data_IF_269689070040
#
_entry.id   IF_269689070040
#
_cell.length_a   1.000
_cell.length_b   1.000
_cell.length_c   1.000
_cell.angle_alpha   90.00
_cell.angle_beta   90.00
_cell.angle_gamma   90.00
#
_symmetry.space_group_name_H-M   'P 1'
#
loop_
_entity.id
_entity.type
_entity.pdbx_description
1 polymer ?
#
# COMPACT_ATOMS: atom_id res chain seq x y z
N UNK A 1 -25.96 16.15 61.79
CA UNK A 1 -24.81 16.01 61.07
C UNK A 1 -24.82 14.98 59.96
N UNK A 2 -24.07 15.14 58.55
CA UNK A 2 -23.81 13.85 57.54
C UNK A 2 -24.59 13.17 57.28
N UNK A 3 -25.06 13.34 56.17
CA UNK A 3 -25.05 13.13 55.05
C UNK A 3 -24.80 11.69 54.11
N UNK A 4 -25.19 11.65 52.98
CA UNK A 4 -24.57 10.32 52.06
C UNK A 4 -25.96 9.57 52.28
N UNK A 5 -26.40 8.88 50.58
CA UNK A 5 -26.14 9.61 49.34
C UNK A 5 -27.38 8.62 48.49
N UNK A 6 -27.89 9.13 48.34
CA UNK A 6 -29.39 8.05 47.27
C UNK A 6 -28.50 7.82 46.06
N UNK A 7 -27.24 6.79 45.66
CA UNK A 7 -27.28 6.47 44.35
C UNK A 7 -28.25 6.49 43.15
N UNK A 8 -28.30 7.87 42.94
CA UNK A 8 -29.07 8.23 41.48
C UNK A 8 -28.43 6.97 40.67
N UNK A 9 -28.81 5.60 40.01
CA UNK A 9 -28.35 4.97 38.85
C UNK A 9 -28.69 6.19 37.78
N UNK A 10 -27.53 6.51 37.49
CA UNK A 10 -27.55 7.84 35.61
C UNK A 10 -27.63 6.23 34.85
N UNK A 11 -28.79 6.30 34.33
CA UNK A 11 -29.19 5.71 33.00
C UNK A 11 -28.38 6.47 32.16
N UNK A 12 -27.22 5.73 31.75
CA UNK A 12 -25.94 5.38 30.27
C UNK A 12 -27.18 5.78 29.40
N UNK A 13 -28.26 6.68 28.89
CA UNK A 13 -28.63 6.40 27.75
C UNK A 13 -27.64 6.66 26.75
N UNK A 14 -27.20 5.45 26.43
CA UNK A 14 -26.15 4.58 25.20
C UNK A 14 -26.43 5.74 23.96
N UNK A 15 -26.41 7.08 23.76
CA UNK A 15 -26.53 7.49 22.53
C UNK A 15 -25.83 6.42 21.40
N UNK A 16 -26.99 5.54 20.84
CA UNK A 16 -26.28 5.39 19.37
C UNK A 16 -26.11 6.17 18.67
N UNK A 17 -24.47 6.90 18.58
CA UNK A 17 -24.31 7.62 17.66
C UNK A 17 -24.72 6.26 16.09
N UNK A 18 -25.60 6.48 15.15
CA UNK A 18 -26.39 6.18 14.04
C UNK A 18 -24.43 6.06 13.40
N UNK A 19 -23.81 5.28 13.36
CA UNK A 19 -22.90 5.69 12.23
C UNK A 19 -23.94 5.34 10.50
N UNK A 20 -23.45 6.52 10.19
CA UNK A 20 -24.22 7.14 9.11
C UNK A 20 -24.34 5.68 7.75
N UNK A 21 -25.42 5.58 7.39
CA UNK A 21 -25.67 4.63 6.71
C UNK A 21 -25.27 4.36 5.31
N UNK A 22 -24.40 5.47 4.89
CA UNK A 22 -22.87 4.95 3.96
C UNK A 22 -22.13 4.67 4.58
N UNK A 23 -21.23 4.75 5.67
CA UNK A 23 -20.25 4.73 6.26
C UNK A 23 -20.16 2.87 6.60
N UNK A 24 -21.51 2.42 7.03
CA UNK A 24 -21.90 0.57 7.09
C UNK A 24 -21.66 0.31 5.92
N UNK A 25 -22.61 0.76 4.36
CA UNK A 25 -22.17 0.40 3.24
C UNK A 25 -20.72 -0.01 3.19
N UNK A 26 -19.73 0.97 3.09
CA UNK A 26 -18.26 0.95 2.90
C UNK A 26 -17.91 0.02 3.68
N UNK A 27 -17.98 0.23 4.78
CA UNK A 27 -17.20 -1.33 5.61
C UNK A 27 -18.03 -2.31 5.88
N UNK A 28 -19.39 -2.83 5.34
CA UNK A 28 -19.31 -3.56 4.70
C UNK A 28 -18.93 -4.41 3.44
N UNK A 29 -18.41 -3.45 2.66
CA UNK A 29 -17.53 -3.59 1.17
C UNK A 29 -16.70 -4.08 1.33
N UNK A 30 -15.89 -3.40 2.40
CA UNK A 30 -14.72 -3.56 2.79
C UNK A 30 -14.62 -5.05 3.37
N UNK A 31 -15.62 -4.89 4.06
CA UNK A 31 -15.35 -6.82 5.10
C UNK A 31 -15.45 -8.10 3.56
N UNK A 32 -16.71 -7.71 3.03
CA UNK A 32 -16.24 -8.72 1.90
C UNK A 32 -15.26 -8.64 1.00
N UNK A 33 -14.43 -7.59 0.41
CA UNK A 33 -13.22 -7.72 -0.02
C UNK A 33 -12.53 -8.72 0.75
N UNK A 34 -12.04 -8.15 1.94
CA UNK A 34 -11.22 -9.04 3.20
C UNK A 34 -11.75 -10.29 3.35
N UNK A 35 -12.90 -10.74 3.35
CA UNK A 35 -13.51 -12.53 3.26
C UNK A 35 -12.74 -12.86 1.95
N UNK A 36 -12.83 -12.24 0.90
CA UNK A 36 -12.88 -13.07 -0.50
C UNK A 36 -11.03 -12.83 -0.76
N UNK A 37 -10.35 -12.10 -0.20
CA UNK A 37 -9.10 -11.89 -0.42
C UNK A 37 -8.44 -13.37 0.52
N UNK A 38 -9.01 -13.09 1.99
CA UNK A 38 -9.34 -14.50 2.74
C UNK A 38 -9.54 -15.89 2.34
N UNK A 39 -10.14 -15.82 1.91
CA UNK A 39 -10.92 -17.07 1.14
C UNK A 39 -9.88 -17.44 0.14
N UNK A 40 -9.48 -16.74 -0.92
CA UNK A 40 -8.38 -16.82 -1.81
C UNK A 40 -7.00 -16.87 -1.32
N UNK A 41 -6.77 -16.42 -0.23
CA UNK A 41 -5.38 -16.38 0.31
C UNK A 41 -5.44 -17.96 0.96
N UNK A 42 -6.20 -18.50 1.67
CA UNK A 42 -6.35 -20.20 1.82
C UNK A 42 -5.64 -21.47 1.02
N UNK A 43 -5.35 -21.02 -0.16
CA UNK A 43 -4.85 -21.93 -1.25
C UNK A 43 -3.45 -21.03 -1.92
N UNK A 44 -2.10 -21.94 -1.61
CA UNK A 44 -1.27 -21.97 -2.18
C UNK A 44 -0.69 -21.09 -3.58
N UNK A 45 -1.82 -21.22 -4.29
CA UNK A 45 -2.28 -20.78 -5.42
C UNK A 45 -2.86 -19.21 -5.53
N UNK A 46 -4.09 -18.85 -3.77
CA UNK A 46 -4.50 -17.61 -3.87
C UNK A 46 -3.21 -16.84 -3.08
N UNK A 47 -2.78 -17.17 -2.48
CA UNK A 47 -1.61 -16.16 -1.81
C UNK A 47 -0.74 -15.78 -2.84
N UNK A 48 -0.25 -16.56 -3.84
CA UNK A 48 0.61 -16.08 -5.33
C UNK A 48 -0.65 -14.55 -6.41
N UNK A 49 -1.91 -14.95 -5.75
CA UNK A 49 -2.68 -14.09 -6.84
C UNK A 49 -2.68 -12.57 -6.50
N UNK A 50 -2.93 -12.76 -4.77
CA UNK A 50 -3.12 -11.93 -4.10
C UNK A 50 -1.76 -10.56 -3.91
N UNK A 51 -1.01 -11.39 -3.91
CA UNK A 51 0.23 -10.96 -4.18
C UNK A 51 0.93 -10.10 -5.51
N UNK A 52 0.17 -11.06 -6.59
CA UNK A 52 -0.04 -10.08 -7.76
C UNK A 52 -1.04 -8.91 -8.18
N UNK A 53 -2.26 -9.13 -7.44
CA UNK A 53 -2.65 -7.97 -7.20
C UNK A 53 -2.72 -7.04 -7.03
N UNK A 54 -1.46 -6.95 -5.72
CA UNK A 54 -1.58 -5.66 -4.79
C UNK A 54 -0.02 -5.08 -5.76
N UNK A 55 1.08 -5.81 -6.32
CA UNK A 55 1.41 -5.09 -6.88
C UNK A 55 1.00 -4.72 -8.34
N UNK A 56 0.18 -5.26 -9.17
CA UNK A 56 -0.58 -4.68 -9.71
C UNK A 56 -1.16 -3.53 -9.57
N UNK A 57 -1.77 -2.86 -8.69
CA UNK A 57 -2.49 -1.70 -8.15
C UNK A 57 -1.13 -1.18 -7.57
N UNK A 58 -0.30 -1.26 -7.14
CA UNK A 58 1.25 -0.12 -6.63
C UNK A 58 1.54 0.48 -8.29
N UNK A 59 2.02 -0.85 -8.61
CA UNK A 59 2.93 -0.66 -9.90
C UNK A 59 1.73 0.55 -11.11
N UNK A 60 0.25 0.20 -10.93
CA UNK A 60 -0.78 0.78 -11.36
C UNK A 60 -1.30 2.54 -10.95
N UNK A 61 -0.94 2.65 -9.75
CA UNK A 61 -0.94 3.79 -8.99
C UNK A 61 0.12 4.62 -9.18
N UNK A 62 1.63 4.17 -9.28
CA UNK A 62 3.02 4.73 -9.67
C UNK A 62 3.11 5.24 -10.75
N UNK A 63 2.48 4.32 -12.00
CA UNK A 63 2.09 5.32 -13.06
C UNK A 63 1.08 6.03 -13.67
N UNK A 64 0.13 6.24 -12.56
CA UNK A 64 -0.54 7.30 -12.68
C UNK A 64 0.13 9.01 -11.52
N UNK A 65 0.67 8.61 -10.79
CA UNK A 65 1.30 9.44 -9.64
C UNK A 65 2.35 9.92 -11.29
N UNK A 66 2.86 9.28 -11.75
CA UNK A 66 4.34 9.33 -12.54
C UNK A 66 3.68 10.17 -13.59
N UNK A 67 2.56 10.28 -14.48
CA UNK A 67 1.86 11.25 -15.41
C UNK A 67 1.68 12.18 -14.83
N UNK A 68 1.02 12.32 -13.14
CA UNK A 68 1.32 13.48 -12.74
C UNK A 68 1.97 14.24 -12.61
N UNK A 69 3.44 13.46 -12.10
CA UNK A 69 4.79 14.61 -11.94
C UNK A 69 5.18 15.07 -13.31
N UNK A 70 5.11 14.36 -14.49
CA UNK A 70 5.50 14.64 -15.70
C UNK A 70 4.26 15.69 -15.98
N UNK A 71 3.21 16.11 -16.02
CA UNK A 71 2.62 17.06 -16.15
C UNK A 71 2.39 18.33 -15.13
N UNK A 72 3.35 18.31 -14.20
CA UNK A 72 3.36 19.18 -13.31
C UNK A 72 2.17 19.37 -12.33
N UNK A 73 1.16 18.36 -11.74
CA UNK A 73 0.26 18.39 -11.61
C UNK A 73 0.19 17.42 -10.16
N UNK A 74 1.18 17.44 -9.41
CA UNK A 74 1.18 17.03 -8.71
C UNK A 74 1.34 17.92 -7.32
N UNK A 75 0.01 18.60 -6.80
CA UNK A 75 0.55 20.00 -6.17
C UNK A 75 0.57 19.38 -4.35
N UNK A 76 1.43 20.26 -3.97
CA UNK A 76 1.85 19.84 -2.65
C UNK A 76 2.38 18.56 -2.22
N UNK A 77 3.39 18.02 -2.97
CA UNK A 77 3.75 17.21 -2.78
C UNK A 77 4.99 17.22 -2.05
N UNK A 78 5.91 18.34 -1.74
CA UNK A 78 6.70 18.76 -0.70
C UNK A 78 6.23 18.80 0.90
N UNK A 79 5.02 18.68 1.29
CA UNK A 79 4.55 18.34 2.53
C UNK A 79 4.62 17.13 2.57
N UNK A 80 4.42 16.36 1.40
CA UNK A 80 4.01 14.95 1.68
C UNK A 80 5.56 13.89 1.68
N UNK A 81 6.58 14.63 1.22
CA UNK A 81 7.82 13.90 1.03
C UNK A 81 8.42 13.09 2.10
N UNK A 82 7.98 14.45 3.40
CA UNK A 82 8.41 13.57 4.62
C UNK A 82 7.67 12.29 5.06
N UNK A 83 6.56 12.41 4.68
CA UNK A 83 5.72 10.82 4.86
C UNK A 83 6.44 10.19 4.26
N UNK A 84 7.10 9.98 2.80
CA UNK A 84 7.78 9.30 1.75
C UNK A 84 8.89 8.71 2.03
N UNK A 85 9.86 9.23 2.73
CA UNK A 85 10.89 9.26 3.62
C UNK A 85 11.17 8.90 4.89
N UNK A 86 9.82 9.10 5.50
CA UNK A 86 10.15 8.16 6.68
C UNK A 86 9.43 6.19 6.32
N UNK A 87 8.97 6.22 5.18
CA UNK A 87 8.24 5.47 4.75
C UNK A 87 9.46 4.24 4.06
N UNK A 88 10.40 4.85 3.39
CA UNK A 88 11.64 4.29 2.68
C UNK A 88 12.49 4.12 3.60
N UNK A 89 12.81 4.62 5.27
CA UNK A 89 13.63 4.42 6.12
C UNK A 89 13.16 3.00 6.70
N UNK A 90 11.95 3.33 6.96
CA UNK A 90 11.41 1.51 7.54
C UNK A 90 11.36 0.68 6.46
N UNK A 91 11.52 0.38 5.44
CA UNK A 91 11.66 -0.04 4.09
C UNK A 91 13.58 -0.52 4.17
N UNK A 92 13.91 0.35 4.67
CA UNK A 92 15.32 -0.14 4.28
C UNK A 92 15.93 -0.69 6.10
N UNK A 93 15.54 -0.30 6.70
CA UNK A 93 15.78 -1.19 8.11
C UNK A 93 15.23 -2.60 7.57
N UNK A 94 13.96 -2.79 7.29
CA UNK A 94 13.71 -4.08 7.34
C UNK A 94 14.28 -5.20 6.25
N UNK A 95 14.91 -4.54 5.20
CA UNK A 95 15.38 -4.95 4.59
C UNK A 95 16.67 -5.57 4.57
N UNK A 96 17.30 -4.93 5.10
CA UNK A 96 18.45 -5.48 5.82
C UNK A 96 18.28 -6.48 7.09
N UNK A 97 17.59 -5.79 7.61
CA UNK A 97 16.81 -7.22 9.01
C UNK A 97 17.09 -8.70 8.41
N UNK A 98 16.31 -8.29 6.95
CA UNK A 98 15.78 -9.60 6.25
C UNK A 98 17.01 -10.20 5.53
N UNK A 99 17.62 -9.71 4.69
CA UNK A 99 18.93 -10.31 4.86
C UNK A 99 19.81 -10.38 5.57
N UNK A 100 20.36 -9.85 6.82
CA UNK A 100 21.61 -10.36 7.71
C UNK A 100 21.02 -11.97 8.28
N UNK A 101 19.30 -12.07 8.58
CA UNK A 101 18.97 -13.36 8.73
C UNK A 101 19.41 -14.59 7.53
N UNK A 102 19.69 -14.03 6.51
CA UNK A 102 19.62 -14.90 5.33
C UNK A 102 21.84 -15.62 5.34
N UNK A 103 22.62 -14.92 7.07
CA UNK A 103 24.05 -15.26 6.60
C UNK A 103 24.67 -15.45 5.39
N UNK A 104 24.67 -14.69 4.21
CA UNK A 104 25.08 -14.32 3.24
C UNK A 104 26.69 -13.52 3.68
N UNK A 105 27.88 -14.11 2.91
CA UNK A 105 28.93 -14.25 3.53
C UNK A 105 29.40 -12.14 3.14
N UNK A 106 29.17 -11.81 1.66
CA UNK A 106 29.83 -10.58 1.20
C UNK A 106 28.53 -9.32 1.82
N UNK A 107 29.35 -8.73 2.54
CA UNK A 107 28.78 -7.49 3.17
C UNK A 107 28.54 -6.54 2.25
N UNK A 108 29.17 -6.04 1.25
CA UNK A 108 29.31 -4.92 -0.17
C UNK A 108 28.65 -5.83 -1.06
N UNK A 109 28.27 -6.90 -1.46
CA UNK A 109 26.95 -7.48 -1.97
C UNK A 109 25.54 -7.02 -1.61
N UNK A 110 25.44 -7.43 -0.48
CA UNK A 110 24.11 -7.19 -0.10
C UNK A 110 24.09 -5.84 0.40
N UNK A 111 25.03 -4.77 0.30
CA UNK A 111 24.80 -2.99 1.20
C UNK A 111 24.00 -2.56 -0.68
N UNK A 112 24.45 -2.84 -1.65
CA UNK A 112 24.42 -2.65 -3.25
C UNK A 112 22.65 -3.03 -3.26
N UNK A 113 22.57 -4.39 -2.85
CA UNK A 113 21.15 -4.72 -3.34
C UNK A 113 20.08 -3.93 -2.47
N UNK A 114 20.33 -3.65 -1.12
CA UNK A 114 19.84 -3.06 -0.15
C UNK A 114 19.33 -1.63 -0.29
N UNK A 115 20.35 -0.79 -1.21
CA UNK A 115 20.57 0.47 -1.52
C UNK A 115 19.75 0.58 -2.54
N UNK A 116 19.79 -0.45 -3.82
CA UNK A 116 18.82 -0.41 -4.73
C UNK A 116 17.29 -0.70 -4.89
N UNK A 117 16.75 -1.83 -3.50
CA UNK A 117 15.73 -2.07 -2.89
C UNK A 117 14.88 -0.84 -2.79
N UNK A 118 15.77 0.13 -1.88
CA UNK A 118 15.63 1.07 -0.38
C UNK A 118 15.45 2.20 -1.36
N UNK A 119 16.27 2.65 -2.79
CA UNK A 119 15.80 3.38 -3.86
C UNK A 119 14.39 3.44 -4.42
N UNK A 120 14.86 1.76 -5.44
CA UNK A 120 13.40 1.51 -5.87
C UNK A 120 11.66 1.43 -5.17
N UNK A 121 11.79 1.11 -3.75
CA UNK A 121 10.61 1.42 -2.92
C UNK A 121 10.20 2.64 -2.71
N UNK A 122 11.22 3.73 -2.66
CA UNK A 122 11.30 5.13 -2.06
C UNK A 122 10.76 5.95 -3.70
N UNK A 123 11.09 5.46 -4.25
CA UNK A 123 10.56 5.89 -5.99
C UNK A 123 9.18 5.48 -5.91
N UNK A 124 8.93 4.10 -5.92
CA UNK A 124 7.69 3.33 -6.03
C UNK A 124 6.53 3.58 -5.32
N UNK A 125 6.87 4.19 -3.76
CA UNK A 125 6.11 4.71 -2.89
C UNK A 125 5.63 6.01 -2.97
N UNK A 126 6.53 7.01 -2.96
CA UNK A 126 6.22 8.20 -3.99
C UNK A 126 5.00 8.61 -4.46
N UNK A 127 5.54 8.10 -6.01
CA UNK A 127 4.39 7.79 -7.12
C UNK A 127 3.36 6.96 -6.83
N UNK A 128 3.27 6.17 -6.14
CA UNK A 128 2.10 5.71 -5.70
C UNK A 128 1.00 6.23 -4.60
N UNK A 129 1.71 6.70 -3.92
CA UNK A 129 0.98 7.96 -3.24
C UNK A 129 0.31 9.08 -3.93
N UNK A 130 1.44 9.98 -4.60
CA UNK A 130 0.84 11.22 -5.69
C UNK A 130 -0.19 10.47 -6.26
N UNK A 131 -0.10 8.89 -6.75
CA UNK A 131 -1.30 8.47 -7.90
C UNK A 131 -2.23 8.36 -7.07
N UNK A 132 -2.67 7.96 -6.32
CA UNK A 132 -3.59 7.49 -5.15
C UNK A 132 -4.04 9.04 -4.53
N UNK A 133 -3.66 10.28 -4.39
CA UNK A 133 -3.95 11.13 -3.98
C UNK A 133 -4.46 11.70 -5.73
N UNK A 134 -4.51 11.82 -6.21
CA UNK A 134 -4.94 11.92 -7.73
C UNK A 134 -5.91 11.54 -8.07
N UNK A 135 -6.53 10.47 -7.90
CA UNK A 135 -7.17 9.66 -7.88
C UNK A 135 -8.25 9.82 -7.24
N UNK A 136 -8.58 9.91 -5.81
CA UNK A 136 -8.88 10.45 -4.68
C UNK A 136 -9.49 12.11 -5.08
N UNK A 137 -8.65 13.01 -5.43
CA UNK A 137 -9.11 14.47 -5.87
C UNK A 137 -9.66 14.50 -7.16
N UNK A 138 -10.36 13.50 -7.87
CA UNK A 138 -10.70 13.27 -9.23
C UNK A 138 -9.85 13.37 -10.21
N UNK A 139 -9.72 12.22 -10.98
CA UNK A 139 -8.80 12.51 -12.17
C UNK A 139 -9.61 12.44 -13.56
N UNK A 140 -9.42 13.60 -14.36
CA UNK A 140 -10.00 13.63 -15.98
C UNK A 140 -9.89 12.23 -16.41
N UNK A 141 -9.35 11.67 -16.63
CA UNK A 141 -8.75 10.54 -17.14
C UNK A 141 -10.18 9.45 -17.81
N UNK A 142 -9.72 9.34 -19.05
CA UNK A 142 -11.12 8.39 -19.98
C UNK A 142 -10.48 7.08 -19.39
N UNK A 143 -11.27 6.14 -19.77
CA UNK A 143 -11.36 5.16 -19.60
C UNK A 143 -10.44 4.26 -19.86
N UNK A 144 -9.65 4.56 -21.42
CA UNK A 144 -9.20 4.05 -22.03
C UNK A 144 -7.65 4.54 -21.34
N UNK A 145 -7.03 5.56 -20.66
CA UNK A 145 -6.14 5.64 -19.72
C UNK A 145 -5.98 4.48 -19.23
N UNK A 146 -6.84 4.91 -17.98
CA UNK A 146 -7.21 3.78 -16.94
C UNK A 146 -6.68 2.37 -17.30
N UNK A 147 -6.96 1.85 -18.41
CA UNK A 147 -6.53 0.56 -19.38
C UNK A 147 -5.39 0.14 -19.88
N UNK A 148 -4.79 1.24 -19.40
CA UNK A 148 -3.47 1.22 -19.96
C UNK A 148 -2.41 1.50 -18.94
N UNK A 149 -2.83 1.65 -17.98
CA UNK A 149 -2.26 2.23 -16.65
C UNK A 149 -2.42 0.82 -15.64
N UNK A 150 -3.00 0.43 -15.86
CA UNK A 150 -3.82 -1.00 -15.41
C UNK A 150 -2.86 -2.22 -16.53
N UNK A 151 -2.97 -1.96 -17.61
CA UNK A 151 -2.52 -2.70 -18.04
C UNK A 151 -0.20 -2.87 -18.21
N UNK A 152 0.05 -1.45 -18.18
CA UNK A 152 1.13 -1.14 -17.91
C UNK A 152 1.55 -1.97 -15.68
N UNK A 153 0.76 -1.32 -14.99
CA UNK A 153 0.48 -2.20 -13.54
C UNK A 153 0.83 -3.76 -13.96
N UNK A 154 0.22 -4.45 -14.75
CA UNK A 154 -0.49 -6.16 -15.18
C UNK A 154 1.39 -6.41 -15.51
N UNK A 155 1.56 -5.81 -16.32
CA UNK A 155 3.35 -6.27 -16.97
C UNK A 155 4.35 -5.87 -15.70
N UNK A 156 4.31 -4.90 -15.21
CA UNK A 156 5.27 -5.02 -14.32
C UNK A 156 5.31 -5.61 -13.11
N UNK A 157 4.25 -5.93 -12.89
CA UNK A 157 3.87 -6.95 -11.91
C UNK A 157 4.11 -8.64 -12.22
N UNK A 158 3.81 -9.06 -13.58
CA UNK A 158 4.55 -9.91 -13.65
C UNK A 158 5.90 -10.40 -14.43
N UNK A 159 6.61 -9.08 -14.77
CA UNK A 159 7.87 -9.23 -14.58
C UNK A 159 8.60 -9.28 -13.29
N UNK A 160 8.22 -8.09 -12.54
CA UNK A 160 8.76 -8.46 -11.00
C UNK A 160 8.60 -9.97 -10.20
N UNK A 161 6.89 -10.70 -10.61
CA UNK A 161 7.29 -11.73 -9.99
C UNK A 161 7.97 -12.74 -10.62
N UNK A 162 8.57 -12.82 -12.03
CA UNK A 162 9.18 -13.59 -12.55
C UNK A 162 10.47 -12.81 -11.76
N UNK A 163 10.86 -12.32 -12.37
CA UNK A 163 12.56 -11.70 -11.90
C UNK A 163 12.96 -12.61 -10.01
N UNK A 164 11.97 -11.99 -8.91
CA UNK A 164 12.34 -12.59 -7.40
C UNK A 164 12.46 -14.38 -7.48
N UNK A 165 11.78 -14.59 -8.81
CA UNK A 165 12.03 -16.38 -8.31
C UNK A 165 13.23 -16.59 -9.22
N UNK A 166 13.43 -16.30 -10.76
CA UNK A 166 14.10 -16.64 -11.33
C UNK A 166 15.81 -16.36 -11.46
N UNK A 167 15.58 -14.93 -10.72
CA UNK A 167 17.06 -14.62 -10.89
C UNK A 167 18.30 -14.94 -10.38
N UNK A 168 17.76 -15.97 -9.66
CA UNK A 168 19.16 -17.20 -8.77
C UNK A 168 19.65 -18.31 -10.19
N UNK A 169 18.59 -18.15 -10.80
CA UNK A 169 18.65 -19.25 -11.88
C UNK A 169 20.13 -19.08 -12.69
N UNK A 170 19.93 -17.71 -12.85
CA UNK A 170 21.19 -17.28 -14.27
C UNK A 170 22.06 -15.89 -13.56
N UNK A 171 22.40 -15.97 -12.61
CA UNK A 171 23.47 -15.45 -11.32
C UNK A 171 23.84 -16.38 -10.82
#
# INVERSE_FOLDING_TARGET
MKGFGKKRRASTVGVKMGIPKKIKGVVKGIREITKLVNKAGSSKLGKNGVQVIFFTLVFTLAAVGLVGLINGQNTGSDERLGFYVLFSSVVFIVTIYSIEKTKRKNAMDIMKVVIAITIFGFVLVSLSGEGLVRIVQGTGYTLQTYLYLVTGGLLCSGVGWWAIRHWKEYT
#
